data_IF_144236572660
#
_entry.id   IF_144236572660
#
_cell.length_a   1.000
_cell.length_b   1.000
_cell.length_c   1.000
_cell.angle_alpha   90.00
_cell.angle_beta   90.00
_cell.angle_gamma   90.00
#
_symmetry.space_group_name_H-M   'P 1'
#
loop_
_entity.id
_entity.type
_entity.pdbx_description
1 polymer ?
#
# COMPACT_ATOMS: atom_id res chain seq x y z
N UNK A 1 6.97 -22.93 18.54
CA UNK A 1 5.41 -21.69 18.89
C UNK A 1 5.87 -20.50 17.82
N UNK A 2 5.73 -20.79 16.99
CA UNK A 2 5.46 -19.43 15.72
C UNK A 2 5.04 -17.98 16.52
N UNK A 3 6.22 -17.26 16.80
CA UNK A 3 5.05 -16.14 17.34
C UNK A 3 4.70 -15.44 15.87
N UNK A 4 3.80 -15.68 15.95
CA UNK A 4 2.94 -14.44 14.46
C UNK A 4 3.32 -13.29 14.95
N UNK A 5 4.10 -12.31 14.80
CA UNK A 5 3.83 -11.07 14.71
C UNK A 5 3.39 -10.27 13.41
N UNK A 6 2.33 -9.64 13.87
CA UNK A 6 0.95 -8.88 12.91
C UNK A 6 2.16 -8.21 11.59
N UNK A 7 2.96 -8.03 11.96
CA UNK A 7 4.08 -7.48 10.47
C UNK A 7 3.86 -9.50 9.53
N UNK A 8 3.99 -10.46 10.37
CA UNK A 8 4.18 -11.59 9.93
C UNK A 8 3.24 -12.71 9.23
N UNK A 9 2.28 -12.17 9.79
CA UNK A 9 1.14 -12.54 8.66
C UNK A 9 0.78 -12.58 7.76
N UNK A 10 0.86 -11.23 7.37
CA UNK A 10 0.94 -10.91 5.81
C UNK A 10 2.75 -11.21 5.55
N UNK A 11 3.79 -11.30 6.00
CA UNK A 11 4.77 -11.57 5.59
C UNK A 11 5.08 -13.21 5.34
N UNK A 12 4.58 -14.05 5.83
CA UNK A 12 4.46 -15.85 6.09
C UNK A 12 3.23 -15.77 5.53
N UNK A 13 2.00 -15.99 5.64
CA UNK A 13 0.98 -16.75 5.06
C UNK A 13 0.51 -16.14 3.65
N UNK A 14 0.72 -14.76 3.74
CA UNK A 14 0.19 -14.32 2.48
C UNK A 14 1.45 -14.22 1.27
N UNK A 15 2.30 -14.55 1.47
CA UNK A 15 3.66 -14.70 0.97
C UNK A 15 3.90 -15.47 -0.06
N UNK A 16 3.69 -15.05 -1.02
CA UNK A 16 4.23 -15.79 -2.43
C UNK A 16 2.83 -16.73 -2.82
N UNK A 17 1.70 -15.71 -2.18
CA UNK A 17 0.06 -16.63 -2.79
C UNK A 17 0.03 -16.63 -4.37
N UNK A 18 -0.62 -17.62 -4.08
CA UNK A 18 -0.69 -18.62 -5.42
C UNK A 18 0.38 -19.40 -5.98
N UNK A 19 1.50 -19.39 -5.64
CA UNK A 19 2.72 -20.12 -5.80
C UNK A 19 2.44 -21.62 -5.40
N UNK A 20 1.98 -22.16 -4.39
CA UNK A 20 1.24 -23.20 -3.85
C UNK A 20 2.41 -24.28 -3.35
N UNK A 21 2.85 -24.92 -3.72
CA UNK A 21 3.74 -25.35 -2.26
C UNK A 21 5.13 -25.29 -2.85
N UNK A 22 5.53 -25.01 -3.63
CA UNK A 22 6.74 -23.88 -3.80
C UNK A 22 7.00 -22.90 -2.79
N UNK A 23 5.95 -21.63 -2.71
CA UNK A 23 6.17 -20.77 -2.18
C UNK A 23 5.52 -20.12 -1.38
N UNK A 24 3.86 -20.28 -1.72
CA UNK A 24 3.38 -19.95 -0.63
C UNK A 24 3.20 -20.30 1.19
N UNK A 25 3.45 -19.19 1.68
CA UNK A 25 3.67 -19.32 3.64
C UNK A 25 4.55 -19.97 3.41
N UNK A 26 6.05 -19.92 2.70
CA UNK A 26 7.04 -20.77 2.98
C UNK A 26 8.08 -19.20 3.27
N UNK A 27 9.24 -18.94 4.68
CA UNK A 27 9.71 -18.32 4.37
C UNK A 27 10.93 -18.38 3.33
N UNK A 28 11.18 -18.79 2.65
CA UNK A 28 12.68 -19.21 1.93
C UNK A 28 11.61 -18.14 0.09
N UNK A 29 10.60 -18.00 0.76
CA UNK A 29 9.98 -17.77 -0.92
C UNK A 29 10.58 -16.02 -1.27
N UNK A 30 10.51 -15.44 0.57
CA UNK A 30 11.53 -14.01 0.12
C UNK A 30 12.69 -13.89 -0.70
N UNK A 31 13.19 -15.30 -0.52
CA UNK A 31 14.65 -15.25 -1.63
C UNK A 31 14.94 -16.13 -3.02
N UNK A 32 13.36 -16.14 -2.88
CA UNK A 32 13.22 -16.69 -4.55
C UNK A 32 13.17 -15.97 -5.45
N UNK A 33 13.88 -16.12 -6.71
CA UNK A 33 14.23 -15.07 -7.57
C UNK A 33 13.55 -15.82 -9.58
N UNK A 34 12.77 -17.11 -9.17
CA UNK A 34 12.51 -17.70 -10.23
C UNK A 34 11.79 -18.73 -9.89
N UNK A 35 10.66 -19.26 -10.53
CA UNK A 35 9.81 -19.88 -10.39
C UNK A 35 9.65 -21.09 -11.74
N UNK A 36 10.06 -22.35 -10.90
CA UNK A 36 10.25 -23.45 -12.35
C UNK A 36 8.77 -23.25 -12.92
N UNK A 37 9.07 -24.27 -14.50
CA UNK A 37 7.64 -23.80 -15.56
C UNK A 37 6.85 -25.00 -14.74
N UNK A 38 6.88 -26.21 -13.83
CA UNK A 38 6.03 -26.70 -12.83
C UNK A 38 4.95 -25.70 -12.37
N UNK A 39 5.61 -24.77 -11.65
CA UNK A 39 5.06 -23.99 -10.77
C UNK A 39 4.37 -23.21 -11.74
N UNK A 40 4.72 -22.60 -12.44
CA UNK A 40 3.93 -21.44 -13.57
C UNK A 40 2.77 -22.64 -13.94
N UNK A 41 3.27 -23.70 -14.48
CA UNK A 41 1.80 -24.10 -14.98
C UNK A 41 0.79 -24.90 -13.71
N UNK A 42 0.93 -24.43 -12.56
CA UNK A 42 0.16 -24.64 -11.53
C UNK A 42 -0.51 -23.52 -10.88
N UNK A 43 0.26 -22.28 -11.34
CA UNK A 43 -0.46 -20.72 -10.81
C UNK A 43 -1.02 -20.67 -11.82
N UNK A 44 -1.24 -20.82 -13.00
CA UNK A 44 -1.65 -20.73 -14.62
C UNK A 44 -3.39 -21.15 -14.17
N UNK A 45 -3.24 -22.62 -14.13
CA UNK A 45 -4.19 -23.54 -13.86
C UNK A 45 -5.01 -23.05 -12.60
N UNK A 46 -4.45 -22.73 -11.40
CA UNK A 46 -4.97 -21.67 -10.48
C UNK A 46 -5.78 -21.10 -10.59
N UNK A 47 -5.33 -19.96 -11.28
CA UNK A 47 -6.21 -18.84 -11.89
C UNK A 47 -6.23 -18.58 -13.25
N UNK A 48 -7.04 -20.20 -13.76
CA UNK A 48 -7.66 -19.96 -14.81
C UNK A 48 -7.03 -18.93 -16.24
N UNK A 49 -5.65 -18.80 -15.82
CA UNK A 49 -5.14 -17.94 -17.21
C UNK A 49 -4.91 -19.26 -18.15
N UNK A 50 -5.78 -18.58 -19.38
CA UNK A 50 -5.81 -19.34 -20.94
C UNK A 50 -4.61 -18.98 -21.70
N UNK A 51 -3.74 -19.54 -21.00
CA UNK A 51 -2.17 -19.97 -21.76
C UNK A 51 -2.07 -21.33 -22.12
N UNK A 52 -1.66 -22.01 -23.08
CA UNK A 52 -0.91 -23.33 -23.26
C UNK A 52 0.65 -23.63 -22.52
N UNK A 53 0.71 -24.69 -22.47
CA UNK A 53 1.98 -25.23 -22.04
C UNK A 53 3.01 -24.62 -22.34
N UNK A 54 3.32 -24.47 -24.20
CA UNK A 54 4.19 -24.44 -24.62
C UNK A 54 4.64 -22.19 -24.11
N UNK A 55 3.22 -21.23 -24.30
CA UNK A 55 3.31 -20.55 -24.05
C UNK A 55 3.31 -19.95 -22.78
N UNK A 56 3.53 -21.24 -21.53
CA UNK A 56 3.77 -20.51 -20.16
C UNK A 56 5.68 -21.40 -19.98
N UNK A 57 6.15 -22.33 -20.68
CA UNK A 57 7.21 -22.56 -21.20
C UNK A 57 8.09 -21.18 -21.46
N UNK A 58 7.05 -20.76 -22.35
CA UNK A 58 8.16 -19.45 -23.03
C UNK A 58 7.76 -18.48 -22.16
N UNK A 59 6.81 -18.34 -21.10
CA UNK A 59 6.94 -17.12 -20.27
C UNK A 59 6.24 -16.06 -21.18
N UNK A 60 4.97 -16.28 -21.94
CA UNK A 60 4.39 -15.07 -22.83
C UNK A 60 3.62 -14.72 -21.88
N UNK A 61 3.63 -13.32 -22.29
CA UNK A 61 2.25 -12.30 -21.55
C UNK A 61 0.78 -12.70 -22.09
N UNK A 62 -0.33 -12.76 -20.82
CA UNK A 62 -1.36 -13.15 -21.71
C UNK A 62 -1.56 -11.76 -21.67
N UNK A 63 -2.33 -11.43 -23.13
CA UNK A 63 -3.28 -10.52 -23.57
C UNK A 63 -4.85 -11.01 -23.28
N UNK A 64 -5.79 -10.32 -22.67
CA UNK A 64 -6.91 -10.66 -22.76
C UNK A 64 -7.91 -10.01 -24.21
N UNK A 65 -8.44 -10.88 -24.91
CA UNK A 65 -9.40 -10.39 -25.99
C UNK A 65 -9.96 -9.02 -25.95
N UNK A 66 -9.96 -8.23 -27.03
CA UNK A 66 -10.29 -6.96 -26.92
C UNK A 66 -11.67 -7.10 -26.74
N UNK A 67 -12.57 -7.60 -26.79
CA UNK A 67 -14.46 -7.87 -26.71
C UNK A 67 -14.53 -8.81 -24.81
N UNK A 68 -13.18 -9.08 -24.56
CA UNK A 68 -13.74 -9.70 -23.46
C UNK A 68 -14.37 -9.09 -22.48
N UNK A 69 -14.96 -9.33 -21.53
CA UNK A 69 -15.79 -8.52 -20.34
C UNK A 69 -14.82 -7.78 -19.43
N UNK A 70 -13.58 -8.06 -18.62
CA UNK A 70 -12.40 -7.49 -18.54
C UNK A 70 -12.10 -6.31 -19.38
N UNK A 71 -11.92 -6.08 -20.46
CA UNK A 71 -11.42 -5.59 -21.45
C UNK A 71 -12.88 -4.44 -21.84
N UNK A 72 -13.91 -4.63 -21.49
CA UNK A 72 -14.98 -4.08 -21.60
C UNK A 72 -15.09 -3.17 -20.48
N UNK A 73 -14.82 -3.46 -19.27
CA UNK A 73 -14.97 -3.15 -18.23
C UNK A 73 -14.22 -2.50 -17.86
N UNK A 74 -13.15 -2.28 -18.34
CA UNK A 74 -11.81 -1.14 -18.38
C UNK A 74 -11.96 0.04 -18.99
N UNK A 75 -12.30 -0.35 -20.19
CA UNK A 75 -12.39 0.68 -21.35
C UNK A 75 -13.82 1.69 -21.05
N UNK A 76 -15.03 1.06 -20.38
CA UNK A 76 -16.31 1.65 -20.12
C UNK A 76 -15.79 2.63 -18.32
N UNK A 77 -15.22 1.87 -17.82
CA UNK A 77 -14.26 3.32 -16.68
C UNK A 77 -13.69 3.96 -17.00
N UNK A 78 -12.37 3.53 -18.00
CA UNK A 78 -11.97 4.22 -18.47
C UNK A 78 -12.59 5.89 -19.29
N UNK A 79 -13.36 4.89 -20.38
CA UNK A 79 -14.52 6.71 -20.39
C UNK A 79 -15.05 7.32 -19.70
N UNK A 80 -15.79 6.54 -18.71
CA UNK A 80 -16.41 7.50 -17.58
C UNK A 80 -15.55 8.23 -16.86
N UNK A 81 -13.89 8.22 -16.75
CA UNK A 81 -13.07 8.60 -16.41
C UNK A 81 -12.51 10.37 -17.35
N UNK A 82 -13.09 10.01 -18.48
CA UNK A 82 -12.63 11.18 -19.59
C UNK A 82 -11.25 10.52 -20.53
N UNK A 83 -11.34 9.47 -20.57
CA UNK A 83 -10.48 8.43 -21.49
C UNK A 83 -9.50 7.98 -20.42
N UNK A 84 -8.31 7.34 -21.47
CA UNK A 84 -7.16 6.77 -21.31
C UNK A 84 -6.32 7.80 -20.63
N UNK A 85 -5.94 8.90 -20.98
CA UNK A 85 -5.55 9.94 -20.44
C UNK A 85 -5.92 11.04 -20.28
N UNK A 86 -6.94 11.38 -18.73
CA UNK A 86 -7.61 12.17 -18.93
C UNK A 86 -7.23 13.52 -18.72
N UNK A 87 -7.92 14.11 -18.74
CA UNK A 87 -7.39 16.36 -19.15
C UNK A 87 -6.93 16.40 -17.51
N UNK A 88 -5.71 17.05 -17.83
CA UNK A 88 -5.36 17.51 -16.61
C UNK A 88 -5.35 19.12 -16.31
N UNK A 89 -6.19 19.12 -14.70
CA UNK A 89 -6.43 20.45 -14.30
C UNK A 89 -5.07 20.99 -13.55
N UNK A 90 -4.77 22.31 -13.35
CA UNK A 90 -3.99 22.08 -12.58
C UNK A 90 -4.86 23.31 -11.73
N UNK A 91 -5.99 23.13 -11.53
CA UNK A 91 -6.90 23.74 -10.25
C UNK A 91 -6.60 22.69 -8.97
N UNK A 92 -6.58 23.25 -7.78
CA UNK A 92 -6.08 22.39 -6.50
C UNK A 92 -6.46 23.57 -5.58
N UNK A 93 -7.10 23.07 -4.50
CA UNK A 93 -7.41 23.84 -3.16
C UNK A 93 -6.18 24.05 -2.13
N UNK A 94 -5.35 25.36 -2.05
CA UNK A 94 -4.26 25.95 -1.90
C UNK A 94 -4.92 24.91 -0.07
N UNK A 95 -3.34 24.35 0.38
CA UNK A 95 -3.48 24.01 1.66
C UNK A 95 -2.37 25.05 2.25
N UNK A 96 -2.96 25.73 3.17
CA UNK A 96 -1.62 26.11 4.17
C UNK A 96 -0.95 25.32 4.56
N UNK A 97 0.57 26.39 4.35
CA UNK A 97 1.53 25.76 4.48
C UNK A 97 1.94 25.58 6.46
N UNK A 98 2.18 24.65 6.83
CA UNK A 98 2.71 24.36 8.12
C UNK A 98 3.35 25.15 8.91
N UNK A 99 3.07 25.51 10.00
CA UNK A 99 4.16 26.44 11.16
C UNK A 99 5.60 25.74 10.78
N UNK A 100 6.82 26.80 10.68
CA UNK A 100 7.88 26.55 10.44
C UNK A 100 8.65 25.50 11.74
N UNK A 101 8.14 26.05 13.39
CA UNK A 101 8.58 25.43 14.53
C UNK A 101 8.32 23.45 14.32
N UNK A 102 7.75 23.13 13.51
CA UNK A 102 7.35 21.67 13.29
C UNK A 102 8.61 21.23 12.65
N UNK A 103 9.66 22.03 12.02
CA UNK A 103 10.93 21.63 11.43
C UNK A 103 12.28 21.75 12.16
N UNK A 104 11.59 22.97 13.28
CA UNK A 104 13.08 23.20 13.86
C UNK A 104 13.83 21.97 14.65
N UNK A 105 13.40 20.74 15.30
CA UNK A 105 14.14 19.93 15.72
C UNK A 105 15.30 19.09 14.63
N UNK A 106 15.08 19.77 12.65
CA UNK A 106 16.04 19.47 11.76
C UNK A 106 17.33 19.74 11.89
N UNK A 107 16.71 21.42 12.28
CA UNK A 107 17.84 22.05 12.52
C UNK A 107 19.21 21.96 13.31
N UNK A 108 18.55 21.10 14.25
CA UNK A 108 19.64 20.87 15.46
C UNK A 108 20.28 19.46 15.93
N UNK A 109 21.42 19.09 15.98
CA UNK A 109 22.29 17.92 16.29
C UNK A 109 21.25 17.28 17.11
N UNK A 110 21.58 16.05 17.29
CA UNK A 110 20.71 14.92 18.32
C UNK A 110 21.39 14.89 19.31
N UNK A 111 22.83 15.65 19.00
CA UNK A 111 24.08 15.26 19.96
C UNK A 111 24.64 14.20 19.84
N UNK A 112 24.36 13.52 21.17
CA UNK A 112 25.33 11.69 21.23
C UNK A 112 24.56 10.82 20.48
N UNK A 113 23.35 11.02 20.34
CA UNK A 113 22.19 10.04 19.83
C UNK A 113 22.71 10.17 18.35
N UNK A 114 22.51 8.78 17.92
CA UNK A 114 22.78 8.87 16.54
C UNK A 114 21.08 8.63 16.11
N UNK A 115 20.60 8.95 15.08
CA UNK A 115 19.37 8.78 14.52
C UNK A 115 19.79 8.64 12.74
N UNK A 116 18.93 7.20 12.17
CA UNK A 116 18.49 7.00 11.48
C UNK A 116 18.24 7.80 10.04
N UNK A 117 18.09 8.14 8.83
CA UNK A 117 17.34 9.17 8.02
C UNK A 117 15.42 8.58 8.40
N UNK A 118 15.95 7.57 8.16
CA UNK A 118 14.22 6.77 8.41
C UNK A 118 13.41 7.09 9.70
N UNK A 119 14.13 7.53 10.77
CA UNK A 119 13.83 7.49 12.21
C UNK A 119 13.53 9.42 12.24
N UNK A 120 14.57 10.33 11.40
CA UNK A 120 13.82 11.43 11.19
C UNK A 120 12.46 11.84 10.56
N UNK A 121 12.74 10.81 9.29
CA UNK A 121 11.28 10.92 8.84
C UNK A 121 10.19 10.51 9.32
N UNK A 122 10.08 9.39 10.07
CA UNK A 122 8.95 9.32 10.47
C UNK A 122 8.59 10.60 12.12
N UNK A 123 9.59 10.86 13.06
CA UNK A 123 9.45 12.40 13.46
C UNK A 123 9.05 13.17 12.83
N UNK A 124 9.74 13.92 11.49
CA UNK A 124 8.83 14.57 10.83
C UNK A 124 7.16 14.74 10.49
N UNK A 125 6.98 13.05 10.03
CA UNK A 125 5.70 12.89 9.31
C UNK A 125 4.68 13.16 11.16
N UNK A 126 5.43 12.64 12.54
CA UNK A 126 4.43 12.93 13.65
C UNK A 126 4.16 14.12 13.95
N UNK A 127 5.22 14.67 13.76
CA UNK A 127 4.88 16.52 13.50
C UNK A 127 3.96 17.39 12.81
N UNK A 128 4.05 16.12 11.88
CA UNK A 128 3.02 17.05 10.91
C UNK A 128 1.82 16.50 11.31
N UNK A 129 1.83 15.11 11.26
CA UNK A 129 0.60 15.25 12.18
C UNK A 129 -0.23 15.53 12.94
N UNK A 130 0.46 16.79 13.76
CA UNK A 130 -0.24 17.61 14.40
C UNK A 130 -0.58 19.21 14.25
N UNK A 131 -0.33 19.50 12.98
CA UNK A 131 -0.93 20.22 11.89
C UNK A 131 -2.44 20.25 11.10
N UNK A 132 -3.02 20.74 12.08
CA UNK A 132 -5.16 20.12 11.33
C UNK A 132 -5.17 20.27 9.56
N UNK A 133 -4.00 21.12 8.98
CA UNK A 133 -4.20 21.53 7.31
C UNK A 133 -3.54 20.18 6.39
N UNK A 134 -2.96 19.37 7.18
CA UNK A 134 -1.63 18.87 6.49
C UNK A 134 -1.74 17.15 7.11
N UNK A 135 -2.59 16.96 8.63
CA UNK A 135 -3.25 15.74 8.87
C UNK A 135 -3.64 14.81 8.39
N UNK A 136 -4.53 15.92 7.68
CA UNK A 136 -5.79 14.75 6.79
C UNK A 136 -5.32 14.47 5.72
N UNK A 137 -4.58 15.23 5.20
CA UNK A 137 -3.90 14.72 3.96
C UNK A 137 -2.51 14.32 3.98
N UNK A 138 -2.10 13.75 5.05
CA UNK A 138 -0.88 12.71 5.31
C UNK A 138 -1.17 11.43 5.18
N UNK A 139 -0.65 10.50 4.46
CA UNK A 139 -1.11 9.18 4.09
C UNK A 139 0.50 8.43 3.70
N UNK A 140 0.87 7.45 4.65
CA UNK A 140 1.85 7.22 4.82
C UNK A 140 1.60 5.57 3.42
N UNK A 141 1.94 5.73 3.39
CA UNK A 141 2.00 4.11 2.03
C UNK A 141 3.20 3.29 2.31
N UNK A 142 2.98 1.74 2.58
CA UNK A 142 4.07 1.02 3.28
C UNK A 142 3.73 -0.34 2.48
N UNK A 143 4.77 -0.91 1.55
CA UNK A 143 5.21 -1.80 0.83
C UNK A 143 5.29 -2.83 1.75
N UNK A 144 5.76 -2.82 2.95
CA UNK A 144 6.21 -4.26 4.12
C UNK A 144 6.23 -3.47 5.28
N UNK A 145 6.29 -4.22 6.31
CA UNK A 145 6.60 -4.03 7.82
C UNK A 145 6.87 -2.30 8.41
N UNK A 146 5.57 -1.76 8.55
CA UNK A 146 5.91 -0.58 9.49
C UNK A 146 6.74 -0.36 10.43
N UNK A 147 6.41 -1.33 10.82
CA UNK A 147 7.41 -1.55 12.44
C UNK A 147 8.74 -1.85 12.34
N UNK A 148 9.57 -2.20 11.16
CA UNK A 148 10.53 -2.49 10.92
C UNK A 148 11.31 -0.86 10.71
N UNK A 149 10.47 -0.20 10.10
CA UNK A 149 10.59 1.42 9.72
C UNK A 149 10.72 2.33 11.03
N UNK A 150 9.99 1.75 12.08
CA UNK A 150 9.63 2.27 13.31
C UNK A 150 8.20 3.51 13.38
N UNK A 151 7.46 2.59 12.38
CA UNK A 151 6.10 4.07 11.73
C UNK A 151 4.89 2.92 13.26
N UNK A 152 5.28 1.80 13.63
CA UNK A 152 3.93 1.39 14.66
C UNK A 152 3.27 2.51 15.06
N UNK A 153 3.96 3.12 15.87
CA UNK A 153 3.28 4.73 16.35
C UNK A 153 1.55 5.29 15.38
N UNK A 154 2.19 4.92 14.18
CA UNK A 154 1.12 5.26 13.27
C UNK A 154 -0.41 4.68 13.16
N UNK A 155 0.07 3.76 13.86
CA UNK A 155 -1.57 2.46 13.71
C UNK A 155 -1.96 3.02 14.79
N UNK A 156 -1.83 3.71 15.80
CA UNK A 156 -2.81 3.87 16.93
C UNK A 156 -3.12 5.51 16.51
N UNK A 157 -2.71 6.65 15.67
CA UNK A 157 -2.40 7.95 15.66
C UNK A 157 -3.40 7.82 14.88
N UNK A 158 -3.63 7.29 13.02
CA UNK A 158 -4.44 7.27 12.30
C UNK A 158 -5.03 6.63 11.89
N UNK A 159 -4.32 4.96 12.33
CA UNK A 159 -4.88 3.97 11.70
C UNK A 159 -4.83 3.58 10.60
N UNK A 160 -4.85 1.95 10.33
CA UNK A 160 -4.35 1.69 8.83
C UNK A 160 -5.85 2.07 8.04
N UNK A 161 -5.98 1.70 6.97
CA UNK A 161 -7.05 1.76 6.51
C UNK A 161 -7.38 0.02 5.62
N UNK A 162 -8.52 0.10 5.86
CA UNK A 162 -9.63 -1.07 5.70
C UNK A 162 -10.63 -0.66 5.98
N UNK A 163 -10.87 -1.03 4.65
CA UNK A 163 -12.66 -1.05 4.16
C UNK A 163 -13.67 -0.88 4.68
N UNK A 164 -13.57 -2.64 5.50
CA UNK A 164 -14.36 -2.87 6.20
C UNK A 164 -13.93 -2.86 7.60
N UNK A 165 -13.36 -2.15 7.96
CA UNK A 165 -12.51 -1.69 9.07
C UNK A 165 -12.03 -2.97 9.67
N UNK A 166 -11.55 -3.71 10.91
CA UNK A 166 -10.74 -4.68 11.98
C UNK A 166 -12.30 -5.51 12.25
N UNK A 167 -12.67 -6.54 11.73
CA UNK A 167 -13.18 -7.38 11.59
C UNK A 167 -12.56 -8.88 12.53
N UNK A 168 -11.97 -8.91 13.13
CA UNK A 168 -11.23 -9.84 14.01
C UNK A 168 -9.94 -8.82 15.44
N UNK A 169 -9.75 -9.81 16.00
CA UNK A 169 -9.07 -9.36 17.22
C UNK A 169 -7.24 -10.04 16.87
N UNK A 170 -6.53 -9.77 16.88
CA UNK A 170 -5.11 -9.79 16.41
C UNK A 170 -4.43 -10.52 17.44
N UNK A 171 -3.96 -11.63 17.28
CA UNK A 171 -3.52 -13.00 18.13
C UNK A 171 -2.79 -12.53 19.33
N UNK A 172 -2.15 -11.53 19.06
CA UNK A 172 -1.25 -10.83 19.85
C UNK A 172 -1.27 -9.17 20.51
N UNK A 173 -2.80 -9.02 20.55
CA UNK A 173 -3.50 -8.02 20.90
C UNK A 173 -2.76 -7.70 22.15
N UNK A 174 -2.21 -8.20 23.14
CA UNK A 174 -1.73 -7.73 24.65
C UNK A 174 -0.39 -7.72 24.51
N UNK A 175 0.48 -8.36 23.37
CA UNK A 175 1.69 -7.88 23.21
C UNK A 175 1.88 -6.95 22.54
N UNK A 176 0.96 -6.10 21.17
CA UNK A 176 0.79 -5.03 20.18
C UNK A 176 -0.49 -4.30 20.67
N UNK A 177 0.07 -3.39 21.60
CA UNK A 177 -1.04 -2.33 22.71
C UNK A 177 -1.60 -1.45 21.16
N UNK A 178 -1.00 -1.48 19.97
CA UNK A 178 -1.82 -0.30 18.99
C UNK A 178 -1.85 -0.86 17.87
N UNK A 179 -2.11 -1.88 17.19
CA UNK A 179 -2.38 -2.06 15.75
C UNK A 179 -3.84 -1.86 15.83
N UNK A 180 -4.26 -0.95 14.92
CA UNK A 180 -5.85 -1.19 14.68
C UNK A 180 -6.11 -0.49 12.88
N UNK A 181 -7.25 -1.40 12.54
CA UNK A 181 -7.56 -1.09 11.19
C UNK A 181 -8.87 -0.02 11.46
N UNK A 182 -8.98 0.67 10.42
CA UNK A 182 -10.17 1.64 10.50
C UNK A 182 -10.54 2.01 8.99
N UNK A 183 -11.88 2.01 8.37
CA UNK A 183 -11.81 2.71 7.64
C UNK A 183 -11.93 3.91 7.56
N UNK A 184 -11.82 5.04 8.18
CA UNK A 184 -10.90 6.20 8.42
C UNK A 184 -9.72 6.19 8.56
N UNK A 185 -9.23 4.84 8.37
CA UNK A 185 -7.26 4.82 8.44
C UNK A 185 -6.78 5.68 7.33
N UNK A 186 -5.64 6.03 7.73
CA UNK A 186 -5.02 6.80 7.09
C UNK A 186 -3.29 6.42 6.33
N UNK A 187 -2.96 5.03 7.32
CA UNK A 187 -1.66 4.52 6.34
C UNK A 187 -2.63 3.06 5.66
N UNK A 188 -1.66 3.21 4.72
CA UNK A 188 -1.97 2.31 3.31
C UNK A 188 -0.90 1.43 2.93
N UNK A 189 -1.16 -0.15 4.12
CA UNK A 189 -0.25 -1.49 3.46
C UNK A 189 -0.50 -2.00 2.75
N UNK A 190 0.06 -2.05 1.40
CA UNK A 190 -0.09 -2.59 0.42
C UNK A 190 0.67 -4.02 0.23
N UNK A 191 1.38 -4.63 1.57
CA UNK A 191 1.55 -5.91 1.70
C UNK A 191 3.05 -6.25 0.86
N UNK A 192 3.99 -7.03 0.74
CA UNK A 192 5.24 -6.69 0.48
C UNK A 192 4.66 -6.69 -1.65
N UNK A 193 4.50 -5.52 -1.80
CA UNK A 193 4.33 -5.27 -2.81
C UNK A 193 4.68 -3.71 -3.28
N UNK A 194 6.10 -3.48 -4.05
CA UNK A 194 6.49 -2.38 -4.31
C UNK A 194 6.18 -1.62 -5.30
N UNK A 195 5.46 -2.75 -6.19
CA UNK A 195 4.55 -1.69 -7.79
C UNK A 195 3.47 -1.94 -7.34
N UNK A 196 3.01 -1.76 -6.28
CA UNK A 196 1.41 -1.68 -5.89
C UNK A 196 1.16 -0.35 -5.16
N UNK A 197 2.90 -0.29 -4.04
CA UNK A 197 2.43 0.81 -3.38
C UNK A 197 3.27 2.07 -4.12
N UNK A 198 3.99 1.88 -5.18
CA UNK A 198 4.38 3.03 -6.37
C UNK A 198 3.01 3.09 -6.93
N UNK A 199 2.07 2.20 -7.31
CA UNK A 199 1.10 2.55 -8.18
C UNK A 199 0.21 3.68 -7.62
N UNK A 200 -0.35 3.16 -6.15
CA UNK A 200 -1.22 4.26 -5.11
C UNK A 200 -0.44 5.26 -4.78
N UNK A 201 0.75 5.63 -4.77
CA UNK A 201 1.25 6.94 -5.08
C UNK A 201 1.24 7.61 -6.05
N UNK A 202 1.46 7.16 -7.18
CA UNK A 202 0.91 7.67 -8.41
C UNK A 202 -0.20 8.04 -8.57
N UNK A 203 -1.75 7.55 -8.40
CA UNK A 203 -2.70 7.72 -7.73
C UNK A 203 -2.89 9.09 -7.06
N UNK A 204 -2.38 8.77 -5.76
CA UNK A 204 -2.70 9.55 -4.53
C UNK A 204 -1.68 11.43 -4.79
N UNK A 205 -0.52 10.78 -5.74
CA UNK A 205 0.27 12.41 -6.43
C UNK A 205 -0.52 12.82 -7.39
N UNK A 206 -0.93 12.03 -8.34
CA UNK A 206 -1.71 12.63 -9.27
C UNK A 206 -3.77 12.97 -9.14
N UNK A 207 -4.10 12.87 -8.42
CA UNK A 207 -5.41 12.53 -8.07
C UNK A 207 -6.28 14.04 -8.16
N UNK A 208 -5.15 15.43 -7.63
CA UNK A 208 -5.75 16.42 -7.68
C UNK A 208 -5.95 16.81 -9.22
N UNK A 209 -5.63 15.98 -10.10
CA UNK A 209 -4.71 16.68 -11.49
C UNK A 209 -6.22 15.83 -12.15
N UNK A 210 -6.66 14.84 -11.76
CA UNK A 210 -7.45 13.84 -12.72
C UNK A 210 -9.25 14.17 -12.05
N UNK A 211 -9.28 14.03 -10.92
CA UNK A 211 -10.57 13.73 -10.07
C UNK A 211 -10.91 15.53 -9.50
N UNK A 212 -12.08 15.70 -9.79
CA UNK A 212 -12.63 16.63 -9.12
C UNK A 212 -12.98 16.21 -7.63
N UNK A 213 -13.10 15.23 -7.30
CA UNK A 213 -13.66 15.04 -5.84
C UNK A 213 -12.67 14.76 -4.95
N UNK A 214 -10.97 15.04 -5.33
CA UNK A 214 -10.23 14.56 -3.96
C UNK A 214 -10.04 15.75 -2.86
N UNK A 215 -10.65 16.75 -3.21
CA UNK A 215 -10.94 17.48 -2.14
C UNK A 215 -11.85 17.44 -1.16
N UNK A 216 -13.04 16.66 -1.67
CA UNK A 216 -14.05 16.50 -1.31
C UNK A 216 -14.38 14.90 0.15
N UNK A 217 -13.62 14.24 -1.02
CA UNK A 217 -14.13 12.87 -0.36
C UNK A 217 -13.67 12.53 1.36
N UNK A 218 -13.55 13.38 2.01
CA UNK A 218 -13.07 13.52 3.51
C UNK A 218 -14.88 14.46 4.04
N UNK A 219 -15.31 15.18 3.23
CA UNK A 219 -16.48 16.04 4.16
C UNK A 219 -17.64 15.12 3.25
N UNK A 220 -17.94 14.18 3.00
CA UNK A 220 -18.78 13.09 2.07
C UNK A 220 -19.09 12.02 2.95
N UNK A 221 -18.35 11.78 3.95
CA UNK A 221 -18.72 10.34 4.90
C UNK A 221 -19.68 11.04 6.19
N UNK A 222 -20.68 11.29 6.11
CA UNK A 222 -21.71 11.63 7.04
C UNK A 222 -22.37 9.87 6.99
#
# INVERSE_FOLDING_TARGET
MTICLVGSEMCIRDRGYGMGKTGESVNTTHQQKKMGVEDLMYYRDRFDVPLTNKQVEEIQYFRPDENSEEIKYLKDRRIKLGGFIPERTTYAKQIKAPQKDIFDFLKESTGKKEMSTTMALVRLLTNLLRDKNVAPRLVPIIPDEARTFGMEGFFQKIGIYAHEGQKYEPEDSEQLSSYREDKKGQVLEEGINEAGSMASWIAAGTSYTCLLYTSDAADEVV
#
